data_IF_796636115368
#
_entry.id   IF_796636115368
#
_cell.length_a   1.000
_cell.length_b   1.000
_cell.length_c   1.000
_cell.angle_alpha   90.00
_cell.angle_beta   90.00
_cell.angle_gamma   90.00
#
_symmetry.space_group_name_H-M   'P 1'
#
loop_
_entity.id
_entity.type
_entity.pdbx_description
1 polymer ?
#
# COMPACT_ATOMS: atom_id res chain seq x y z
N UNK A 1 -21.63 10.96 -16.67
CA UNK A 1 -22.65 10.62 -15.43
C UNK A 1 -23.32 8.91 -15.66
N UNK A 2 -23.39 8.10 -16.77
CA UNK A 2 -24.19 6.71 -16.68
C UNK A 2 -22.92 6.01 -17.09
N UNK A 3 -21.50 5.89 -16.12
CA UNK A 3 -21.25 4.88 -15.99
C UNK A 3 -20.24 4.63 -14.57
N UNK A 4 -21.41 5.94 -14.05
CA UNK A 4 -20.77 5.19 -12.61
C UNK A 4 -21.92 5.09 -11.78
N UNK A 5 -23.18 5.26 -12.15
CA UNK A 5 -24.17 4.34 -11.60
C UNK A 5 -24.27 2.88 -11.45
N UNK A 6 -23.82 2.24 -12.16
CA UNK A 6 -24.01 0.78 -12.10
C UNK A 6 -22.87 0.53 -11.13
N UNK A 7 -22.20 0.61 -10.75
CA UNK A 7 -20.91 0.82 -9.67
C UNK A 7 -21.38 0.45 -8.61
N UNK A 8 -22.09 1.81 -8.03
CA UNK A 8 -22.48 2.58 -6.87
C UNK A 8 -23.75 1.51 -6.68
N UNK A 9 -24.47 0.94 -7.47
CA UNK A 9 -25.82 0.31 -7.43
C UNK A 9 -25.19 -0.96 -7.38
N UNK A 10 -24.20 -1.63 -7.59
CA UNK A 10 -23.39 -2.65 -7.35
C UNK A 10 -22.74 -2.84 -5.85
N UNK A 11 -22.29 -1.78 -5.83
CA UNK A 11 -21.80 -1.67 -4.33
C UNK A 11 -23.07 -2.05 -3.00
N UNK A 12 -23.61 -0.63 -3.23
CA UNK A 12 -25.31 -0.71 -2.43
C UNK A 12 -25.74 -1.95 -2.65
N UNK A 13 -25.98 -3.08 -3.78
CA UNK A 13 -26.40 -4.03 -3.73
C UNK A 13 -25.87 -5.23 -3.22
N UNK A 14 -24.50 -5.14 -3.34
CA UNK A 14 -23.65 -6.14 -2.23
C UNK A 14 -24.23 -6.00 -0.77
N UNK A 15 -23.97 -4.82 -0.60
CA UNK A 15 -24.04 -4.28 0.96
C UNK A 15 -25.54 -4.34 1.62
N UNK A 16 -26.60 -4.67 0.69
CA UNK A 16 -27.75 -5.45 1.05
C UNK A 16 -27.92 -6.50 0.97
N UNK A 17 -26.80 -7.18 0.33
CA UNK A 17 -27.11 -9.17 -0.37
C UNK A 17 -26.02 -9.74 1.23
N UNK A 18 -25.78 -9.34 2.10
CA UNK A 18 -24.80 -9.47 3.23
C UNK A 18 -26.41 -10.27 4.75
N UNK A 19 -26.76 -11.36 5.17
CA UNK A 19 -27.38 -11.55 6.26
C UNK A 19 -26.54 -10.66 7.28
N UNK A 20 -27.66 -9.77 7.80
CA UNK A 20 -27.37 -9.40 9.26
C UNK A 20 -26.76 -10.28 10.32
N UNK A 21 -27.02 -11.75 10.51
CA UNK A 21 -26.55 -12.23 11.33
C UNK A 21 -25.01 -12.96 11.09
N UNK A 22 -24.55 -12.73 9.83
CA UNK A 22 -23.26 -12.89 9.56
C UNK A 22 -22.46 -12.87 10.78
N UNK A 23 -21.64 -14.22 11.52
CA UNK A 23 -20.86 -14.17 12.67
C UNK A 23 -19.42 -13.63 12.58
N UNK A 24 -18.94 -12.58 13.59
CA UNK A 24 -17.22 -12.32 12.77
C UNK A 24 -16.77 -12.97 12.52
N UNK A 25 -15.83 -13.34 11.92
CA UNK A 25 -14.65 -13.96 11.40
C UNK A 25 -13.97 -14.69 13.06
N UNK A 26 -13.77 -15.42 13.09
CA UNK A 26 -12.14 -16.02 14.00
C UNK A 26 -10.93 -15.62 14.09
N UNK A 27 -10.47 -14.44 14.13
CA UNK A 27 -9.45 -13.55 14.04
C UNK A 27 -8.23 -14.24 14.48
N UNK A 28 -7.74 -15.14 12.80
CA UNK A 28 -6.05 -14.62 12.57
C UNK A 28 -5.91 -13.57 12.18
N UNK A 29 -5.61 -12.59 13.37
CA UNK A 29 -5.00 -11.48 12.97
C UNK A 29 -3.24 -11.49 12.50
N UNK A 30 -3.04 -11.84 11.17
CA UNK A 30 -1.92 -11.59 10.89
C UNK A 30 -2.49 -10.05 10.20
N UNK A 31 -2.22 -8.93 10.74
CA UNK A 31 -2.58 -8.05 10.32
C UNK A 31 -1.16 -7.01 9.84
N UNK A 32 -1.16 -6.75 9.19
CA UNK A 32 -0.42 -4.84 8.87
C UNK A 32 -0.97 -4.16 9.78
N UNK A 33 -0.96 -4.17 11.21
CA UNK A 33 -1.55 -3.96 12.06
C UNK A 33 -1.03 -2.41 12.01
N UNK A 34 -0.45 -0.88 11.58
CA UNK A 34 -0.65 0.09 10.68
C UNK A 34 -2.01 0.33 10.25
N UNK A 35 -2.46 -0.36 8.93
CA UNK A 35 -3.82 -0.03 8.53
C UNK A 35 -5.04 -0.28 9.45
N UNK A 36 -5.27 -1.48 10.18
CA UNK A 36 -5.82 -1.36 11.23
C UNK A 36 -6.16 -0.51 12.34
N UNK A 37 -5.01 -0.42 12.91
CA UNK A 37 -4.24 0.87 13.81
C UNK A 37 -4.96 2.21 13.17
N UNK A 38 -5.11 2.55 12.12
CA UNK A 38 -5.20 3.82 11.40
C UNK A 38 -6.83 3.42 11.01
N UNK A 39 -7.54 2.20 10.65
CA UNK A 39 -9.27 1.84 10.46
C UNK A 39 -10.18 2.74 11.83
N UNK A 40 -9.35 1.69 13.14
CA UNK A 40 -9.88 2.16 14.42
C UNK A 40 -10.27 3.48 15.10
N UNK A 41 -9.78 4.40 14.24
CA UNK A 41 -9.91 6.00 14.35
C UNK A 41 -10.97 6.90 13.69
N UNK A 42 -11.73 5.90 12.29
CA UNK A 42 -12.45 6.99 11.81
C UNK A 42 -13.61 7.56 12.76
N UNK A 43 -13.55 8.92 12.92
CA UNK A 43 -14.77 9.63 13.44
C UNK A 43 -15.45 10.28 12.31
N UNK A 44 -16.72 10.73 12.47
CA UNK A 44 -17.27 11.39 11.18
C UNK A 44 -16.73 12.62 11.04
N UNK A 45 -16.00 12.86 9.99
CA UNK A 45 -14.88 13.87 9.79
C UNK A 45 -15.13 14.84 9.02
N UNK A 46 -15.63 16.31 8.67
CA UNK A 46 -15.17 16.87 7.90
C UNK A 46 -13.76 17.54 7.90
N UNK A 47 -12.70 18.02 6.96
CA UNK A 47 -12.20 18.60 7.53
C UNK A 47 -11.54 19.52 5.68
N UNK A 48 -11.03 20.53 5.81
CA UNK A 48 -11.40 21.41 4.33
C UNK A 48 -10.01 22.89 4.89
N UNK A 49 -9.08 22.73 3.95
CA UNK A 49 -8.25 23.25 4.07
C UNK A 49 -7.48 23.89 3.09
N UNK A 50 -7.42 25.73 3.22
CA UNK A 50 -7.16 26.35 2.60
C UNK A 50 -5.65 26.24 2.69
N UNK A 51 -4.74 26.71 0.83
CA UNK A 51 -3.36 26.90 0.99
C UNK A 51 -2.69 26.88 -0.05
N UNK A 52 -1.58 27.20 -0.06
CA UNK A 52 -0.58 27.19 -1.26
C UNK A 52 0.20 26.05 -1.21
N UNK A 53 0.45 25.52 -2.58
CA UNK A 53 1.03 24.02 -3.10
C UNK A 53 1.56 24.52 -4.37
N UNK A 54 2.98 23.70 -4.07
CA UNK A 54 3.70 24.06 -5.58
C UNK A 54 4.12 22.56 -6.00
N UNK A 55 3.48 22.21 -7.39
CA UNK A 55 2.92 21.17 -8.02
C UNK A 55 4.17 21.13 -9.49
N UNK A 56 4.87 20.23 -9.33
CA UNK A 56 5.58 20.13 -10.87
C UNK A 56 6.27 21.69 -11.07
N UNK A 57 6.90 21.68 -9.87
CA UNK A 57 7.92 23.26 -10.14
C UNK A 57 6.92 24.30 -10.23
N UNK A 58 5.16 24.61 -10.13
CA UNK A 58 4.03 25.45 -10.42
C UNK A 58 3.56 25.83 -9.09
N UNK A 59 3.26 27.24 -8.83
CA UNK A 59 2.82 27.44 -7.61
C UNK A 59 1.46 27.71 -7.77
N UNK A 60 0.71 26.76 -7.10
CA UNK A 60 -0.80 27.14 -6.77
C UNK A 60 -1.46 27.64 -5.10
N UNK A 61 -2.34 27.95 -5.41
CA UNK A 61 -3.52 28.70 -4.48
C UNK A 61 -4.46 27.78 -4.09
N UNK A 62 -5.06 27.31 -3.95
CA UNK A 62 -6.58 26.69 -3.29
C UNK A 62 -7.11 25.50 -1.84
N UNK A 63 -8.23 25.15 -2.74
CA UNK A 63 -9.38 24.49 -1.37
C UNK A 63 -8.88 23.48 -1.48
N UNK A 64 -8.56 22.18 -0.46
CA UNK A 64 -9.12 20.84 -0.44
C UNK A 64 -9.94 20.24 0.78
N UNK A 65 -10.77 19.62 -0.04
CA UNK A 65 -11.82 19.12 0.53
C UNK A 65 -12.06 17.76 1.05
N UNK A 66 -11.88 17.08 2.55
CA UNK A 66 -11.82 15.74 2.85
C UNK A 66 -13.10 15.26 3.84
N UNK A 67 -14.43 15.35 2.81
CA UNK A 67 -15.49 14.77 4.12
C UNK A 67 -15.01 13.19 4.03
N UNK A 68 -15.43 12.90 5.23
CA UNK A 68 -15.06 11.70 5.51
C UNK A 68 -16.50 11.46 6.48
N UNK A 69 -16.95 10.08 6.60
CA UNK A 69 -18.14 9.52 7.02
C UNK A 69 -18.21 8.17 7.30
N UNK A 70 -18.22 7.49 8.32
CA UNK A 70 -18.30 6.22 8.80
C UNK A 70 -19.85 5.74 9.72
N UNK A 71 -20.55 5.19 8.86
CA UNK A 71 -21.49 4.45 9.43
C UNK A 71 -21.88 3.10 9.66
N UNK A 72 -21.66 2.85 10.68
CA UNK A 72 -21.79 1.15 10.89
C UNK A 72 -20.15 0.38 10.19
N UNK A 73 -20.72 -0.53 9.01
CA UNK A 73 -20.08 -1.10 8.22
C UNK A 73 -19.32 -0.41 7.18
N UNK A 74 -19.74 0.43 6.42
CA UNK A 74 -19.81 1.08 5.51
C UNK A 74 -18.94 2.65 5.67
N UNK A 75 -18.24 2.79 5.20
CA UNK A 75 -17.12 4.08 5.26
C UNK A 75 -17.01 5.20 3.68
N UNK A 76 -16.84 6.01 4.13
CA UNK A 76 -16.70 7.00 3.09
C UNK A 76 -15.97 7.85 3.01
N UNK A 77 -14.70 8.65 2.32
CA UNK A 77 -14.01 9.45 1.69
C UNK A 77 -13.93 9.73 0.64
N UNK A 78 -13.24 11.52 0.64
CA UNK A 78 -13.37 11.89 -0.42
C UNK A 78 -12.08 12.66 0.10
N UNK A 79 -11.54 12.99 -1.44
CA UNK A 79 -10.32 13.93 -1.40
C UNK A 79 -10.65 14.90 -2.49
N UNK A 80 -10.70 16.08 -2.54
CA UNK A 80 -11.46 17.20 -3.50
C UNK A 80 -10.53 17.95 -3.47
N UNK A 81 -9.01 18.26 -4.96
CA UNK A 81 -8.33 19.61 -4.22
C UNK A 81 -8.85 20.33 -5.49
N UNK A 82 -8.94 21.60 -5.19
CA UNK A 82 -9.22 22.46 -6.37
C UNK A 82 -8.21 23.57 -5.75
N UNK A 83 -7.36 23.96 -6.90
CA UNK A 83 -5.83 24.29 -6.87
C UNK A 83 -6.35 24.91 -8.06
N UNK A 84 -5.76 26.34 -7.93
CA UNK A 84 -5.50 27.18 -9.10
C UNK A 84 -4.37 27.68 -9.55
N UNK A 85 -3.50 27.79 -10.73
CA UNK A 85 -2.17 28.26 -10.85
C UNK A 85 -2.04 30.04 -10.66
N UNK A 86 -0.83 30.33 -9.51
CA UNK A 86 -0.88 31.81 -9.73
C UNK A 86 -0.73 32.42 -10.46
N UNK A 87 0.48 32.26 -12.04
CA UNK A 87 0.55 32.80 -13.12
C UNK A 87 -0.79 32.73 -14.05
N UNK A 88 -1.57 32.02 -14.25
CA UNK A 88 -2.22 31.79 -15.09
C UNK A 88 -3.79 31.93 -14.96
N UNK A 89 -4.10 31.71 -13.33
CA UNK A 89 -5.75 31.47 -12.57
C UNK A 89 -6.12 30.27 -13.46
N UNK A 90 -5.57 29.30 -13.96
CA UNK A 90 -6.15 27.95 -14.42
C UNK A 90 -6.63 27.01 -13.34
N UNK A 91 -7.36 26.51 -13.36
CA UNK A 91 -7.46 25.59 -11.99
C UNK A 91 -6.43 24.32 -12.81
N UNK A 92 -5.67 23.56 -11.63
CA UNK A 92 -5.58 22.21 -12.06
C UNK A 92 -6.33 21.07 -12.21
N UNK A 93 -6.04 20.97 -13.58
CA UNK A 93 -7.44 19.59 -13.55
C UNK A 93 -6.85 18.12 -14.17
N UNK A 94 -5.16 18.13 -13.95
CA UNK A 94 -4.66 16.66 -14.22
C UNK A 94 -5.41 15.21 -13.79
N UNK A 95 -5.93 15.76 -12.40
CA UNK A 95 -6.45 14.73 -11.52
C UNK A 95 -8.07 14.12 -11.87
N UNK A 96 -8.52 15.20 -12.89
CA UNK A 96 -10.08 15.07 -13.40
C UNK A 96 -9.91 14.56 -14.72
N UNK A 97 -8.86 14.55 -15.61
CA UNK A 97 -8.86 14.15 -16.41
C UNK A 97 -9.06 12.68 -17.12
N UNK A 98 -9.74 12.55 -18.12
CA UNK A 98 -9.76 10.71 -18.68
C UNK A 98 -10.95 10.35 -17.84
N UNK A 99 -11.40 8.90 -18.28
CA UNK A 99 -12.79 8.15 -17.95
C UNK A 99 -13.02 8.04 -16.77
N UNK A 100 -11.80 7.87 -15.77
CA UNK A 100 -12.31 7.82 -14.45
C UNK A 100 -11.38 8.71 -13.22
N UNK A 101 -11.27 9.89 -14.18
CA UNK A 101 -11.05 11.40 -13.23
C UNK A 101 -11.64 11.51 -12.17
N UNK A 102 -12.58 11.21 -12.52
CA UNK A 102 -13.87 11.59 -10.89
C UNK A 102 -14.22 10.55 -9.73
N UNK A 103 -13.45 9.36 -10.27
CA UNK A 103 -13.46 8.18 -9.00
C UNK A 103 -12.09 8.48 -8.08
N UNK A 104 -11.02 9.38 -8.61
CA UNK A 104 -9.93 9.82 -8.20
C UNK A 104 -10.20 10.74 -7.00
N UNK A 105 -11.02 11.32 -6.91
CA UNK A 105 -11.78 12.36 -5.90
C UNK A 105 -12.58 11.33 -4.84
N UNK A 106 -12.65 10.18 -4.80
CA UNK A 106 -13.01 9.24 -3.64
C UNK A 106 -11.48 8.58 -3.43
N UNK A 107 -11.17 9.17 -2.04
CA UNK A 107 -10.33 8.97 -0.79
C UNK A 107 -10.36 7.01 -0.79
N UNK A 108 -11.57 6.88 0.02
CA UNK A 108 -12.25 5.29 -0.34
C UNK A 108 -14.24 5.39 -0.12
N UNK A 109 -14.23 4.37 -0.45
CA UNK A 109 -15.31 3.60 0.17
C UNK A 109 -15.14 2.54 0.60
N UNK A 110 -15.57 2.27 1.64
CA UNK A 110 -15.20 0.87 2.25
C UNK A 110 -16.65 0.38 2.85
N UNK A 111 -16.40 -1.30 3.25
CA UNK A 111 -17.32 -1.87 3.59
C UNK A 111 -17.07 -3.45 4.34
N UNK A 112 -17.21 -3.34 6.16
CA UNK A 112 -16.73 -4.29 6.89
C UNK A 112 -15.04 -3.64 7.11
N UNK A 113 -14.70 -4.40 8.00
CA UNK A 113 -13.03 -4.86 7.91
C UNK A 113 -11.94 -6.14 7.51
N UNK A 114 -11.05 -5.60 7.05
CA UNK A 114 -10.48 -6.71 6.42
C UNK A 114 -9.92 -7.91 7.59
N UNK A 115 -9.75 -9.10 7.62
CA UNK A 115 -9.34 -10.40 8.48
C UNK A 115 -10.47 -10.34 9.43
N UNK A 116 -11.49 -9.09 9.71
CA UNK A 116 -12.33 -9.15 10.76
C UNK A 116 -13.88 -9.53 10.50
N UNK A 117 -14.28 -9.11 9.58
CA UNK A 117 -15.78 -9.38 9.11
C UNK A 117 -15.63 -10.26 7.78
N UNK A 118 -16.67 -11.13 8.04
CA UNK A 118 -17.03 -11.80 6.43
C UNK A 118 -16.69 -11.37 5.23
N UNK A 119 -17.15 -10.15 4.74
CA UNK A 119 -17.01 -9.60 3.89
C UNK A 119 -16.45 -7.85 4.01
N UNK A 120 -15.28 -8.21 3.76
CA UNK A 120 -14.72 -6.51 3.31
C UNK A 120 -14.16 -6.30 1.81
N UNK A 121 -14.41 -4.79 1.66
CA UNK A 121 -14.31 -4.44 -0.05
C UNK A 121 -13.75 -3.10 0.63
N UNK A 122 -13.07 -2.27 -0.26
CA UNK A 122 -12.55 -0.81 -0.35
C UNK A 122 -12.54 -0.16 -1.76
N UNK A 123 -12.87 0.71 -1.98
CA UNK A 123 -12.90 0.87 -3.36
C UNK A 123 -11.73 2.57 -3.19
N UNK A 124 -10.89 2.79 -3.70
CA UNK A 124 -10.41 4.04 -3.91
C UNK A 124 -8.88 3.74 -3.66
N UNK A 125 -8.15 4.43 -2.71
CA UNK A 125 -6.60 4.82 -2.94
C UNK A 125 -6.41 3.67 -1.92
N UNK A 126 -5.76 2.72 -2.43
CA UNK A 126 -4.85 1.55 -1.90
C UNK A 126 -3.43 2.29 -0.90
N UNK A 127 -3.42 2.02 0.36
CA UNK A 127 -2.20 2.63 1.03
C UNK A 127 -1.82 1.17 1.72
N UNK A 128 -0.51 0.89 1.95
CA UNK A 128 -0.10 -0.45 2.81
C UNK A 128 -0.68 -1.61 2.65
N UNK A 129 -1.37 -2.03 1.43
CA UNK A 129 -2.15 -3.10 1.07
C UNK A 129 -1.00 -4.25 0.72
N UNK A 130 -1.39 -5.34 1.11
CA UNK A 130 -0.72 -6.82 1.31
C UNK A 130 -1.90 -7.57 1.03
N UNK A 131 -1.36 -8.93 0.71
CA UNK A 131 -1.82 -10.04 0.37
C UNK A 131 -1.31 -11.52 0.85
N UNK A 132 -2.37 -12.16 1.07
CA UNK A 132 -1.44 -13.46 2.20
C UNK A 132 -0.79 -12.82 3.41
N UNK A 133 0.33 -13.57 3.50
CA UNK A 133 1.40 -13.20 4.19
C UNK A 133 2.01 -12.02 3.73
N UNK A 134 1.80 -11.36 2.83
CA UNK A 134 2.86 -10.37 2.13
C UNK A 134 4.22 -10.45 1.54
N UNK A 135 4.12 -12.34 1.21
CA UNK A 135 5.53 -12.67 0.44
C UNK A 135 5.33 -12.14 -1.14
N UNK A 136 4.82 -11.98 -1.59
CA UNK A 136 4.79 -10.80 -3.32
C UNK A 136 4.25 -9.62 -3.27
N UNK A 137 3.12 -9.23 -2.45
CA UNK A 137 2.24 -7.55 -2.30
C UNK A 137 2.41 -7.16 -0.87
N UNK A 138 3.50 -6.61 -0.47
CA UNK A 138 3.37 -5.92 1.10
C UNK A 138 3.66 -4.39 1.32
N UNK A 139 2.76 -3.94 1.48
CA UNK A 139 2.88 -2.42 1.86
C UNK A 139 2.70 -1.88 0.61
N UNK A 140 2.32 -2.58 -0.44
CA UNK A 140 2.11 -1.40 -1.70
C UNK A 140 0.86 -0.70 -1.69
N UNK A 141 1.15 0.42 -2.44
CA UNK A 141 0.41 1.91 -2.37
C UNK A 141 0.07 2.19 -3.72
N UNK A 142 -0.52 2.31 -4.33
CA UNK A 142 -0.96 2.75 -5.44
C UNK A 142 -1.15 4.96 -5.95
N UNK A 143 -1.32 5.79 -4.88
CA UNK A 143 -1.04 6.71 -5.01
C UNK A 143 -0.18 7.60 -3.68
N UNK A 144 1.04 7.18 -4.28
CA UNK A 144 2.27 7.54 -3.64
C UNK A 144 2.45 9.28 -3.87
N UNK A 145 2.37 9.70 -5.35
CA UNK A 145 2.43 10.56 -6.62
C UNK A 145 1.52 11.73 -5.96
N UNK A 146 1.40 12.84 -5.80
CA UNK A 146 0.42 13.76 -5.62
C UNK A 146 -0.47 13.91 -7.41
N UNK A 147 0.20 13.63 -8.66
CA UNK A 147 0.14 13.94 -9.84
C UNK A 147 -0.48 12.53 -10.43
N UNK A 148 -0.06 11.33 -9.60
CA UNK A 148 -0.55 9.77 -9.97
C UNK A 148 -1.44 9.28 -9.08
N UNK A 149 -2.64 9.46 -8.82
CA UNK A 149 -3.49 9.14 -8.14
C UNK A 149 -4.63 8.48 -8.81
N UNK A 150 -4.67 7.16 -8.14
CA UNK A 150 -5.35 5.41 -8.99
C UNK A 150 -6.42 5.63 -7.85
N UNK A 151 -7.24 5.21 -8.05
CA UNK A 151 -8.71 4.20 -7.61
C UNK A 151 -8.73 3.57 -8.17
N UNK A 152 -8.64 1.90 -6.98
CA UNK A 152 -8.19 0.56 -6.62
C UNK A 152 -9.20 0.12 -6.20
N UNK A 153 -9.30 -1.54 -6.09
CA UNK A 153 -10.42 -2.16 -5.16
C UNK A 153 -9.34 -2.93 -4.19
N UNK A 154 -9.41 -3.09 -3.04
CA UNK A 154 -9.13 -4.25 -2.17
C UNK A 154 -10.18 -5.17 -1.64
N UNK A 155 -10.09 -6.03 -1.52
CA UNK A 155 -10.77 -7.09 -0.92
C UNK A 155 -10.73 -8.45 -0.21
N UNK A 156 -11.66 -8.86 0.80
CA UNK A 156 -11.20 -9.91 1.36
C UNK A 156 -12.77 -10.44 1.84
N UNK A 157 -13.44 -12.03 1.06
CA UNK A 157 -14.62 -12.37 1.46
C UNK A 157 -14.23 -14.02 1.58
N UNK A 158 -15.27 -14.43 2.65
CA UNK A 158 -14.49 -15.64 3.63
C UNK A 158 -15.87 -15.92 3.67
N UNK A 159 -16.59 -17.39 3.36
CA UNK A 159 -17.35 -18.23 3.69
C UNK A 159 -17.35 -19.72 4.44
N UNK A 160 -18.60 -18.76 5.31
CA UNK A 160 -18.57 -20.37 6.65
C UNK A 160 -17.40 -20.41 7.46
N UNK A 161 -16.45 -19.20 7.22
CA UNK A 161 -15.08 -19.21 8.05
C UNK A 161 -14.01 -20.43 7.40
N UNK A 162 -14.50 -20.82 6.39
CA UNK A 162 -13.54 -22.53 5.81
C UNK A 162 -12.87 -21.97 4.63
N UNK A 163 -13.39 -20.98 3.65
CA UNK A 163 -13.14 -20.53 2.05
C UNK A 163 -13.25 -19.23 2.40
N UNK A 164 -12.55 -18.48 1.50
CA UNK A 164 -12.27 -17.03 1.46
C UNK A 164 -11.44 -16.82 -0.14
N UNK A 165 -11.65 -15.96 -0.32
CA UNK A 165 -10.81 -15.16 -1.48
C UNK A 165 -10.55 -13.47 -1.00
N UNK A 166 -9.31 -13.07 -1.15
CA UNK A 166 -8.96 -11.82 -0.72
C UNK A 166 -7.67 -11.67 -2.26
N UNK A 167 -7.79 -10.23 -2.41
CA UNK A 167 -7.20 -9.49 -3.42
C UNK A 167 -7.22 -8.24 -3.79
N UNK A 168 -6.27 -7.86 -4.64
CA UNK A 168 -6.62 -6.21 -5.19
C UNK A 168 -6.75 -6.17 -6.74
N UNK A 169 -6.92 -4.98 -6.68
CA UNK A 169 -6.33 -4.36 -8.15
C UNK A 169 -6.31 -2.68 -8.11
N UNK A 170 -4.82 -2.21 -8.74
CA UNK A 170 -4.34 -1.19 -8.45
C UNK A 170 -5.28 -0.02 -9.18
N UNK A 171 -5.56 0.11 -10.06
CA UNK A 171 -6.13 1.51 -11.07
C UNK A 171 -7.63 0.53 -12.05
N UNK A 172 -8.46 1.03 -11.83
CA UNK A 172 -9.83 1.26 -13.01
C UNK A 172 -9.65 1.82 -14.41
N UNK A 173 -8.33 2.75 -13.99
CA UNK A 173 -8.25 3.21 -15.99
C UNK A 173 -7.30 2.10 -16.25
N UNK A 174 -8.20 1.47 -17.14
CA UNK A 174 -7.41 0.08 -17.92
C UNK A 174 -6.43 0.48 -18.77
N UNK A 175 -6.20 1.86 -19.04
CA UNK A 175 -5.32 2.41 -20.14
C UNK A 175 -3.90 3.04 -19.71
N UNK A 176 -3.97 2.49 -18.23
CA UNK A 176 -2.46 2.63 -17.25
C UNK A 176 -2.08 1.50 -16.91
N UNK A 177 -1.19 1.40 -16.16
CA UNK A 177 -0.53 0.82 -15.28
C UNK A 177 -1.41 -0.31 -14.26
N UNK A 178 -1.34 -1.40 -14.26
CA UNK A 178 -2.60 -2.58 -13.37
C UNK A 178 -1.75 -3.49 -12.54
N UNK A 179 -1.91 -3.39 -11.70
CA UNK A 179 -1.56 -4.42 -11.00
C UNK A 179 -2.61 -5.57 -10.47
N UNK A 180 -2.72 -6.33 -10.16
CA UNK A 180 -3.87 -7.89 -10.04
C UNK A 180 -3.29 -8.29 -9.60
N UNK A 181 -3.89 -8.93 -8.09
CA UNK A 181 -3.51 -9.80 -7.14
C UNK A 181 -5.15 -10.26 -6.37
N UNK A 182 -4.56 -11.96 -6.35
CA UNK A 182 -5.68 -12.98 -6.13
C UNK A 182 -5.27 -13.97 -4.98
N UNK A 183 -6.07 -13.96 -4.10
CA UNK A 183 -5.34 -15.17 -3.29
C UNK A 183 -6.56 -15.76 -2.89
N UNK A 184 -7.40 -16.96 -3.02
CA UNK A 184 -7.61 -18.19 -2.93
C UNK A 184 -7.42 -18.68 -1.65
N UNK A 185 -8.17 -19.01 -0.72
CA UNK A 185 -7.60 -19.76 0.78
C UNK A 185 -8.45 -20.35 1.16
N UNK A 186 -8.11 -21.53 2.04
CA UNK A 186 -8.64 -22.56 2.98
C UNK A 186 -8.57 -22.78 4.12
N UNK A 187 -9.41 -22.60 5.10
CA UNK A 187 -9.22 -22.78 6.83
C UNK A 187 -9.92 -24.27 6.52
N UNK A 188 -8.92 -25.34 6.66
CA UNK A 188 -9.83 -26.49 6.93
C UNK A 188 -10.59 -26.98 8.20
N UNK A 189 -10.21 -26.30 8.85
CA UNK A 189 -10.75 -26.40 10.50
C UNK A 189 -11.35 -25.71 10.78
N UNK A 190 -11.67 -24.84 9.77
CA UNK A 190 -12.10 -23.43 10.60
C UNK A 190 -13.60 -23.30 11.28
N UNK A 191 -14.31 -24.59 10.95
CA UNK A 191 -15.65 -25.05 12.13
C UNK A 191 -14.97 -25.58 13.11
N UNK A 192 -14.09 -26.47 13.18
CA UNK A 192 -13.40 -26.33 14.55
C UNK A 192 -13.27 -25.41 15.80
N UNK A 193 -13.78 -26.49 17.00
CA UNK A 193 -13.64 -25.51 18.74
C UNK A 193 -12.03 -25.59 18.92
N UNK A 194 -11.31 -26.29 18.08
CA UNK A 194 -9.96 -26.77 19.03
C UNK A 194 -9.38 -25.09 18.70
N UNK A 195 -9.36 -24.33 19.70
CA UNK A 195 -8.13 -22.96 19.36
C UNK A 195 -7.42 -22.52 18.02
N UNK A 196 -6.21 -23.40 17.90
CA UNK A 196 -4.90 -23.00 17.71
C UNK A 196 -5.76 -24.20 15.83
N UNK A 197 -6.14 -25.41 16.02
CA UNK A 197 -6.38 -25.65 14.69
C UNK A 197 -7.18 -24.89 13.68
N UNK A 198 -8.02 -24.32 14.46
CA UNK A 198 -9.31 -23.44 13.41
C UNK A 198 -8.56 -22.54 12.85
N UNK A 199 -7.55 -21.76 13.50
CA UNK A 199 -6.88 -21.00 12.60
C UNK A 199 -5.45 -21.43 11.33
N UNK A 200 -5.53 -22.74 11.35
CA UNK A 200 -4.84 -22.30 9.98
C UNK A 200 -5.34 -22.05 8.88
N UNK A 201 -4.92 -21.72 7.70
CA UNK A 201 -5.08 -20.70 7.01
C UNK A 201 -3.89 -21.15 5.95
N UNK A 202 -4.57 -21.89 4.43
CA UNK A 202 -3.84 -22.04 3.77
C UNK A 202 -4.30 -21.45 2.22
N UNK A 203 -3.52 -20.88 1.56
CA UNK A 203 -3.74 -19.60 0.15
C UNK A 203 -2.71 -19.74 -0.87
N UNK A 204 -2.92 -19.76 -2.10
CA UNK A 204 -2.86 -19.71 -3.62
C UNK A 204 -2.38 -18.14 -3.64
N UNK A 205 -1.50 -17.74 -3.60
CA UNK A 205 -1.41 -16.06 -4.42
C UNK A 205 -1.27 -15.90 -6.01
N UNK A 206 -1.64 -15.31 -6.89
CA UNK A 206 -1.36 -15.07 -8.20
C UNK A 206 -1.18 -13.18 -8.41
N UNK A 207 -0.32 -13.27 -8.61
CA UNK A 207 0.17 -11.12 -9.43
C UNK A 207 0.26 -11.26 -10.31
N UNK A 208 -0.67 -10.34 -11.09
CA UNK A 208 0.01 -10.13 -12.57
C UNK A 208 0.21 -8.35 -12.84
N UNK A 209 1.09 -8.12 -13.10
CA UNK A 209 1.65 -6.94 -13.58
C UNK A 209 0.76 -6.56 -15.40
N UNK A 210 0.21 -5.89 -15.37
CA UNK A 210 -0.53 -5.64 -17.02
C UNK A 210 0.32 -4.19 -17.13
N UNK A 211 1.18 -3.50 -17.75
CA UNK A 211 0.97 -1.90 -18.15
C UNK A 211 0.90 -1.66 -19.41
N UNK A 212 0.05 -0.74 -20.15
CA UNK A 212 -1.11 -0.56 -21.23
C UNK A 212 -0.11 0.83 -21.30
N UNK A 213 1.10 1.43 -20.59
CA UNK A 213 1.13 2.82 -20.79
C UNK A 213 2.20 2.57 -21.91
N UNK A 214 1.85 3.46 -23.18
CA UNK A 214 2.54 3.91 -24.05
C UNK A 214 3.61 4.69 -23.45
N UNK A 215 5.25 4.36 -23.31
CA UNK A 215 5.98 4.84 -23.04
C UNK A 215 7.02 5.56 -24.23
N UNK A 216 6.62 7.00 -24.76
CA UNK A 216 7.48 7.26 -26.01
C UNK A 216 8.66 7.48 -25.94
N UNK A 217 9.41 6.84 -26.66
CA UNK A 217 10.82 6.79 -26.59
C UNK A 217 10.99 6.81 -28.17
N UNK A 218 11.09 7.73 -29.18
CA UNK A 218 10.66 7.62 -30.53
C UNK A 218 12.00 6.80 -31.08
N UNK A 219 13.46 7.41 -30.56
CA UNK A 219 14.73 6.69 -30.71
C UNK A 219 14.92 5.02 -30.50
N UNK A 220 13.94 4.34 -29.48
CA UNK A 220 13.94 3.13 -29.71
C UNK A 220 12.53 2.12 -29.25
N UNK A 221 12.35 1.28 -29.58
CA UNK A 221 10.94 0.80 -29.48
C UNK A 221 10.41 0.40 -28.41
N UNK A 222 10.95 0.97 -27.56
CA UNK A 222 10.60 0.53 -25.92
C UNK A 222 9.21 0.33 -25.91
N UNK A 223 8.29 0.40 -26.52
CA UNK A 223 6.75 0.24 -26.34
C UNK A 223 6.44 -1.14 -26.23
N UNK A 224 7.46 -2.00 -26.43
CA UNK A 224 6.99 -3.70 -26.53
C UNK A 224 7.70 -4.07 -25.35
N UNK A 225 8.80 -3.40 -24.72
CA UNK A 225 9.46 -4.01 -23.46
C UNK A 225 8.08 -4.09 -22.10
N UNK A 226 7.20 -3.02 -22.13
CA UNK A 226 5.96 -3.10 -20.67
C UNK A 226 4.57 -3.84 -21.10
N UNK A 227 4.71 -4.34 -22.40
CA UNK A 227 3.44 -4.52 -22.37
C UNK A 227 3.45 -6.27 -21.91
N UNK A 228 4.54 -7.05 -21.73
CA UNK A 228 4.41 -8.44 -21.37
C UNK A 228 4.58 -7.96 -19.65
N UNK A 229 4.80 -7.32 -18.55
CA UNK A 229 4.68 -7.19 -17.33
C UNK A 229 5.29 -8.25 -16.60
N UNK A 230 4.91 -8.22 -15.54
CA UNK A 230 5.12 -9.21 -14.15
C UNK A 230 4.43 -10.28 -13.92
N UNK A 231 4.58 -11.48 -13.85
CA UNK A 231 3.70 -12.69 -13.12
C UNK A 231 4.39 -13.03 -12.20
N UNK A 232 3.48 -13.51 -11.23
CA UNK A 232 4.31 -13.87 -9.49
C UNK A 232 2.86 -14.92 -9.11
N UNK A 233 3.62 -15.77 -8.32
CA UNK A 233 2.75 -16.83 -7.62
C UNK A 233 3.01 -17.22 -6.42
N UNK A 234 2.67 -17.46 -5.18
CA UNK A 234 3.55 -18.19 -4.04
C UNK A 234 1.81 -18.71 -3.59
N UNK A 235 2.72 -19.82 -2.60
CA UNK A 235 2.11 -20.38 -1.52
C UNK A 235 2.25 -20.09 -0.48
N UNK A 236 1.00 -20.18 0.55
CA UNK A 236 1.68 -19.60 1.84
C UNK A 236 0.33 -20.78 2.78
N UNK A 237 1.21 -20.88 3.80
CA UNK A 237 0.32 -21.13 5.27
C UNK A 237 0.74 -20.76 6.44
N UNK A 238 -0.17 -20.34 7.14
CA UNK A 238 0.07 -20.11 8.82
C UNK A 238 -1.22 -20.37 9.81
N UNK A 239 -0.77 -20.56 11.04
CA UNK A 239 -1.95 -20.41 11.90
C UNK A 239 -1.55 -19.83 13.48
N UNK A 240 -2.60 -19.15 14.28
CA UNK A 240 -2.06 -18.81 15.54
C UNK A 240 -1.53 -19.77 16.35
N UNK A 241 -0.51 -19.51 16.95
CA UNK A 241 -0.06 -20.68 17.87
C UNK A 241 -0.68 -20.38 19.54
N UNK A 242 -0.66 -18.94 19.99
CA UNK A 242 -1.44 -18.35 20.69
C UNK A 242 -2.14 -17.30 20.98
N UNK A 243 -3.33 -17.60 21.42
CA UNK A 243 -4.25 -16.61 21.31
C UNK A 243 -5.08 -16.06 22.38
N UNK A 244 -4.39 -15.41 23.08
CA UNK A 244 -5.28 -14.99 24.68
C UNK A 244 -5.64 -13.00 24.23
N UNK A 245 -6.22 -12.56 24.97
CA UNK A 245 -7.09 -11.58 25.29
C UNK A 245 -5.49 -10.23 25.11
N UNK A 246 -4.40 -10.48 25.94
CA UNK A 246 -3.34 -9.76 25.88
C UNK A 246 -2.23 -9.58 24.97
N UNK A 247 -1.76 -11.33 24.54
CA UNK A 247 -1.28 -11.66 23.64
C UNK A 247 -1.33 -12.68 22.64
N UNK A 248 -1.21 -12.27 21.38
CA UNK A 248 -1.51 -12.97 20.33
C UNK A 248 0.12 -13.68 19.71
N UNK A 249 0.07 -14.89 18.90
CA UNK A 249 1.56 -15.35 18.21
C UNK A 249 1.05 -16.03 17.33
N UNK A 250 1.43 -15.79 15.94
CA UNK A 250 1.04 -16.57 14.50
C UNK A 250 2.36 -16.83 13.98
N UNK A 251 2.40 -17.94 13.61
CA UNK A 251 3.24 -18.66 12.77
C UNK A 251 3.03 -18.56 11.31
N UNK A 252 3.72 -18.84 10.23
CA UNK A 252 3.75 -18.52 9.07
C UNK A 252 4.76 -18.86 8.04
N UNK A 253 4.26 -19.73 7.09
CA UNK A 253 6.18 -20.16 5.82
C UNK A 253 4.56 -19.63 4.81
N UNK A 254 5.53 -18.87 3.68
CA UNK A 254 5.28 -18.78 2.02
C UNK A 254 6.59 -19.96 0.77
N UNK A 255 6.23 -19.84 -0.28
CA UNK A 255 7.06 -20.55 -1.15
C UNK A 255 6.34 -19.21 -2.34
N UNK A 256 7.41 -18.40 -3.02
CA UNK A 256 7.14 -17.43 -4.08
C UNK A 256 8.22 -17.82 -5.31
N UNK A 257 7.41 -17.30 -6.46
CA UNK A 257 8.08 -17.27 -7.78
C UNK A 257 7.96 -15.48 -8.23
N UNK A 258 8.86 -15.27 -8.53
CA UNK A 258 8.80 -14.49 -10.00
C UNK A 258 8.95 -14.83 -11.20
N UNK A 259 8.48 -14.26 -11.97
CA UNK A 259 8.64 -14.61 -13.19
C UNK A 259 7.91 -13.50 -14.19
N UNK A 260 9.20 -12.89 -15.34
CA UNK A 260 9.03 -11.55 -16.19
C UNK A 260 8.72 -12.74 -17.53
N UNK A 261 7.89 -12.16 -18.32
CA UNK A 261 7.31 -12.71 -19.58
C UNK A 261 8.35 -11.59 -19.94
N UNK A 262 9.47 -12.70 -21.56
CA UNK A 262 10.20 -12.63 -22.17
C UNK A 262 10.06 -11.91 -23.48
N UNK A 263 10.24 -10.96 -23.63
CA UNK A 263 9.90 -10.43 -25.15
C UNK A 263 11.41 -10.42 -25.46
N UNK A 264 11.73 -10.14 -27.15
CA UNK A 264 12.88 -10.17 -27.55
C UNK A 264 13.01 -8.46 -27.06
N UNK A 265 12.46 -7.58 -27.57
CA UNK A 265 12.34 -6.27 -27.34
C UNK A 265 13.07 -5.76 -25.63
N UNK A 266 12.75 -6.66 -24.95
CA UNK A 266 13.86 -6.77 -23.40
C UNK A 266 14.82 -6.99 -23.77
N UNK A 267 15.63 -7.56 -24.44
CA UNK A 267 17.01 -8.44 -24.91
C UNK A 267 17.45 -7.23 -25.46
N UNK A 268 17.06 -6.36 -26.23
CA UNK A 268 17.47 -5.21 -27.15
C UNK A 268 17.86 -4.38 -26.08
N UNK A 269 16.61 -3.95 -25.18
CA UNK A 269 16.56 -2.53 -24.76
C UNK A 269 17.65 -2.02 -23.22
N UNK A 270 18.12 -3.15 -22.44
CA UNK A 270 18.71 -2.77 -22.22
C UNK A 270 20.29 -3.05 -22.41
N UNK A 271 20.50 -3.36 -23.98
CA UNK A 271 22.16 -3.14 -23.65
C UNK A 271 22.96 -4.07 -23.25
N UNK A 272 21.88 -4.81 -22.09
CA UNK A 272 22.47 -5.38 -21.09
C UNK A 272 23.15 -6.35 -21.46
N UNK A 273 23.95 -6.76 -20.41
CA UNK A 273 25.04 -8.00 -20.21
C UNK A 273 23.95 -9.51 -20.29
N UNK A 274 24.51 -10.61 -21.18
CA UNK A 274 23.26 -11.46 -21.10
C UNK A 274 22.93 -11.90 -20.16
N UNK A 275 23.10 -11.90 -18.97
CA UNK A 275 22.32 -12.38 -17.85
C UNK A 275 21.21 -11.49 -17.68
N UNK A 276 20.40 -9.98 -18.01
CA UNK A 276 19.20 -9.66 -17.84
C UNK A 276 18.48 -10.70 -19.19
N UNK A 277 18.75 -10.75 -19.89
CA UNK A 277 18.15 -11.24 -21.37
C UNK A 277 17.52 -13.14 -21.38
N UNK A 278 18.53 -13.70 -20.07
CA UNK A 278 18.31 -14.58 -19.82
C UNK A 278 17.16 -15.80 -18.63
N UNK A 279 17.53 -14.49 -17.57
CA UNK A 279 16.46 -15.24 -16.78
C UNK A 279 15.00 -15.55 -16.87
N UNK A 280 14.06 -16.61 -16.41
CA UNK A 280 12.77 -16.75 -16.73
C UNK A 280 12.28 -16.76 -15.64
N UNK A 281 12.78 -17.27 -14.30
CA UNK A 281 11.90 -17.13 -12.75
C UNK A 281 12.77 -17.04 -11.90
N UNK A 282 13.18 -16.52 -10.74
CA UNK A 282 13.39 -16.34 -9.59
C UNK A 282 12.82 -16.77 -8.01
N UNK A 283 12.94 -17.18 -7.22
CA UNK A 283 11.81 -18.19 -6.04
C UNK A 283 12.81 -17.89 -5.10
N UNK A 284 11.62 -17.09 -3.95
CA UNK A 284 11.99 -17.35 -2.38
C UNK A 284 11.36 -18.19 -1.51
N UNK A 285 11.73 -18.85 -0.50
CA UNK A 285 10.62 -18.93 0.55
C UNK A 285 10.79 -17.94 2.09
N UNK A 286 9.84 -18.15 3.06
CA UNK A 286 10.46 -17.75 4.21
C UNK A 286 9.27 -17.61 4.75
N UNK A 287 9.83 -17.98 6.10
CA UNK A 287 9.25 -18.77 7.41
C UNK A 287 9.17 -17.40 8.83
N UNK A 288 8.04 -17.12 9.16
CA UNK A 288 8.29 -15.98 10.07
C UNK A 288 6.83 -16.66 11.21
N UNK A 289 7.03 -15.42 12.10
CA UNK A 289 5.97 -15.06 13.65
C UNK A 289 5.84 -13.89 13.39
N UNK A 290 4.21 -13.51 14.06
CA UNK A 290 3.79 -12.24 14.02
C UNK A 290 3.57 -12.20 15.65
N UNK A 291 3.49 -11.27 15.79
CA UNK A 291 3.51 -11.06 17.39
C UNK A 291 2.27 -10.09 18.07
N UNK A 292 1.10 -10.20 18.29
CA UNK A 292 0.41 -8.77 18.92
C UNK A 292 -0.19 -8.88 20.19
N UNK A 293 0.32 -7.58 21.00
CA UNK A 293 0.44 -7.91 22.41
C UNK A 293 -0.04 -6.52 22.86
N UNK A 294 -1.11 -6.61 23.97
CA UNK A 294 -1.70 -5.47 24.55
C UNK A 294 -1.19 -5.18 25.98
N UNK A 295 -0.88 -4.32 26.33
CA UNK A 295 -0.28 -4.20 27.60
C UNK A 295 -0.98 -3.02 28.34
N UNK A 296 -1.76 -3.29 29.45
CA UNK A 296 -2.44 -2.18 30.31
C UNK A 296 -3.68 -2.35 29.36
N UNK A 297 -4.74 -2.90 28.82
CA UNK A 297 -5.99 -2.84 28.31
C UNK A 297 -5.16 -2.07 26.94
N UNK A 298 -5.56 -1.05 26.45
CA UNK A 298 -4.93 -0.38 25.27
C UNK A 298 -4.49 0.86 24.97
N UNK A 299 -3.89 1.02 26.33
CA UNK A 299 -2.84 1.96 26.71
C UNK A 299 -1.31 1.87 25.86
N UNK A 300 -1.10 0.68 25.92
CA UNK A 300 0.12 0.41 25.38
C UNK A 300 0.00 -0.77 24.42
N UNK A 301 -0.06 -0.90 22.99
CA UNK A 301 -0.18 -2.12 22.33
C UNK A 301 1.13 -2.47 21.56
N UNK A 302 1.68 -3.05 21.13
CA UNK A 302 2.50 -3.58 20.29
C UNK A 302 2.60 -4.89 18.95
N UNK A 303 3.03 -4.68 18.37
CA UNK A 303 2.71 -5.46 16.70
C UNK A 303 4.21 -5.60 16.69
N UNK A 304 4.56 -6.70 15.95
CA UNK A 304 5.83 -7.44 16.09
C UNK A 304 6.02 -8.47 15.08
N UNK A 305 6.71 -8.61 13.78
CA UNK A 305 6.63 -9.48 12.85
C UNK A 305 8.54 -9.54 12.53
N UNK A 306 8.88 -11.00 12.59
CA UNK A 306 10.11 -11.67 12.49
C UNK A 306 9.92 -12.31 11.34
N UNK A 307 10.26 -12.36 10.06
CA UNK A 307 10.65 -13.50 8.66
C UNK A 307 12.16 -13.87 8.54
N UNK A 308 12.49 -14.75 8.79
CA UNK A 308 13.60 -15.37 7.74
C UNK A 308 13.19 -16.08 6.29
N UNK A 309 13.96 -15.00 5.67
CA UNK A 309 14.13 -15.40 4.19
C UNK A 309 15.31 -16.18 3.12
N UNK A 310 15.09 -17.20 2.06
CA UNK A 310 15.90 -17.78 1.64
C UNK A 310 15.25 -17.49 0.18
N UNK A 311 16.21 -17.34 -0.62
CA UNK A 311 15.65 -17.10 -2.52
C UNK A 311 17.23 -16.99 -3.49
N UNK A 312 16.33 -17.48 -4.47
CA UNK A 312 17.26 -18.09 -5.42
C UNK A 312 17.89 -16.76 -6.37
N UNK A 313 18.69 -16.74 -7.24
CA UNK A 313 19.01 -15.87 -8.38
C UNK A 313 17.38 -15.10 -9.04
N UNK A 314 17.64 -13.96 -9.49
CA UNK A 314 16.48 -13.48 -9.92
C UNK A 314 15.25 -13.59 -9.04
N UNK A 315 15.00 -13.51 -8.00
CA UNK A 315 14.42 -13.08 -6.80
C UNK A 315 14.28 -11.88 -6.03
N UNK A 316 13.12 -10.95 -5.72
CA UNK A 316 13.41 -10.00 -4.69
C UNK A 316 11.75 -10.39 -3.50
N UNK A 317 12.31 -10.12 -2.15
CA UNK A 317 11.02 -10.79 -1.62
C UNK A 317 10.22 -9.23 -1.50
N UNK A 318 9.03 -9.44 -1.62
CA UNK A 318 8.00 -8.50 -1.35
C UNK A 318 7.89 -7.62 -2.53
N UNK A 319 8.32 -8.09 -3.89
CA UNK A 319 8.66 -7.30 -5.29
C UNK A 319 7.33 -6.10 -5.27
N UNK A 320 6.22 -6.18 -4.71
CA UNK A 320 5.36 -5.16 -4.90
C UNK A 320 5.29 -4.92 -3.79
N UNK A 321 6.07 -3.88 -3.70
CA UNK A 321 5.70 -3.05 -2.28
C UNK A 321 5.22 -1.41 -2.55
N UNK A 322 5.58 -0.78 -1.52
CA UNK A 322 5.43 0.57 -1.49
C UNK A 322 5.52 1.60 -2.80
N UNK A 323 6.99 1.22 -3.21
CA UNK A 323 7.73 2.15 -4.10
C UNK A 323 7.78 1.41 -5.55
N UNK A 324 6.72 0.29 -5.34
CA UNK A 324 6.99 -0.39 -7.08
C UNK A 324 6.27 0.35 -7.97
N UNK A 325 5.41 1.50 -7.78
CA UNK A 325 4.64 2.03 -8.80
C UNK A 325 5.21 3.49 -9.34
N UNK A 326 6.54 3.46 -8.58
CA UNK A 326 7.65 4.75 -8.37
C UNK A 326 8.46 4.60 -9.32
N UNK A 327 8.69 3.34 -9.05
CA UNK A 327 10.35 3.04 -9.19
C UNK A 327 10.42 1.50 -10.01
N UNK A 328 8.99 1.21 -10.72
CA UNK A 328 8.70 -0.14 -11.59
C UNK A 328 10.45 -0.08 -12.26
N UNK A 329 10.23 0.22 -13.03
CA UNK A 329 11.63 -0.53 -14.16
C UNK A 329 12.84 -0.39 -13.73
N UNK A 330 13.02 0.57 -12.95
CA UNK A 330 14.48 -0.43 -11.86
C UNK A 330 14.46 -1.06 -11.20
N UNK A 331 12.90 -1.91 -10.54
CA UNK A 331 12.96 -2.90 -9.53
C UNK A 331 13.50 -3.82 -10.66
N UNK A 332 12.68 -3.82 -11.80
CA UNK A 332 12.63 -4.90 -12.62
C UNK A 332 14.52 -5.44 -13.31
N UNK A 333 14.85 -4.11 -13.98
CA UNK A 333 16.60 -4.25 -13.80
C UNK A 333 17.09 -4.57 -12.64
N UNK A 334 16.98 -4.23 -11.43
CA UNK A 334 17.31 -5.03 -10.56
C UNK A 334 17.50 -6.21 -10.10
N UNK A 335 15.83 -6.86 -10.80
CA UNK A 335 15.61 -8.23 -10.11
C UNK A 335 16.33 -9.14 -11.46
N UNK A 336 16.28 -8.51 -12.59
CA UNK A 336 17.75 -9.61 -13.69
C UNK A 336 19.03 -9.28 -13.08
N UNK A 337 19.33 -8.70 -12.09
CA UNK A 337 20.85 -8.83 -11.29
C UNK A 337 20.93 -9.45 -9.94
N UNK A 338 19.55 -9.56 -9.67
CA UNK A 338 19.23 -10.18 -8.24
C UNK A 338 20.29 -11.19 -7.70
N UNK A 339 21.09 -11.60 -7.25
CA UNK A 339 21.65 -12.11 -6.58
C UNK A 339 20.99 -13.62 -5.41
N UNK A 340 21.23 -14.89 -5.46
CA UNK A 340 20.68 -15.80 -4.57
C UNK A 340 21.18 -15.44 -3.58
N UNK A 341 20.34 -15.12 -1.98
CA UNK A 341 20.95 -14.56 -0.76
C UNK A 341 20.08 -15.08 -0.10
N UNK A 342 20.11 -14.92 1.75
CA UNK A 342 19.37 -15.44 2.51
C UNK A 342 19.27 -13.41 3.14
N UNK A 343 18.38 -13.79 3.62
CA UNK A 343 17.73 -11.97 4.70
C UNK A 343 16.79 -11.84 5.58
N UNK A 344 16.42 -11.30 6.44
CA UNK A 344 15.56 -10.60 7.51
C UNK A 344 14.49 -9.87 7.23
N UNK A 345 13.50 -9.88 6.91
CA UNK A 345 12.23 -9.05 7.03
C UNK A 345 11.94 -8.73 8.68
N UNK A 346 11.84 -7.97 9.12
CA UNK A 346 11.30 -7.17 10.37
C UNK A 346 10.31 -6.00 10.16
N UNK A 347 9.40 -5.89 11.42
CA UNK A 347 8.03 -5.09 11.62
C UNK A 347 8.09 -5.03 12.59
N UNK A 348 8.00 -3.49 13.11
CA UNK A 348 7.71 -3.41 14.58
C UNK A 348 6.63 -1.56 14.21
N UNK A 349 5.32 -2.18 15.09
CA UNK A 349 4.55 -0.88 15.03
C UNK A 349 4.45 -0.72 16.56
N UNK A 350 3.90 0.06 17.19
CA UNK A 350 3.45 0.50 18.59
C UNK A 350 2.85 1.67 18.83
N UNK A 351 1.49 1.11 19.26
CA UNK A 351 0.30 2.61 19.27
C UNK A 351 0.60 2.98 21.21
N UNK A 352 0.55 3.85 21.84
CA UNK A 352 0.98 4.27 22.77
C UNK A 352 -0.13 5.16 23.22
N UNK A 353 -1.10 5.13 24.61
CA UNK A 353 -1.72 5.87 24.38
C UNK A 353 -2.88 5.88 23.49
N UNK A 354 -2.97 5.05 22.90
CA UNK A 354 -4.20 5.44 21.48
C UNK A 354 -3.90 7.27 21.33
N UNK A 355 -2.32 7.35 21.41
CA UNK A 355 -2.24 9.11 20.80
C UNK A 355 -1.10 9.11 20.18
N UNK A 356 -0.33 7.81 19.87
CA UNK A 356 0.48 7.80 18.85
C UNK A 356 1.33 6.41 18.43
N UNK A 357 1.17 6.56 17.39
CA UNK A 357 1.34 5.18 16.26
C UNK A 357 2.49 5.15 15.71
N UNK A 358 3.78 4.67 16.27
CA UNK A 358 5.44 4.51 15.32
C UNK A 358 5.37 3.11 15.16
N UNK A 359 6.39 3.15 13.73
CA UNK A 359 6.46 1.91 13.54
C UNK A 359 7.21 2.09 12.29
N UNK A 360 7.47 0.53 12.09
CA UNK A 360 8.55 0.45 10.64
C UNK A 360 8.65 -0.99 10.16
N UNK A 361 9.45 -1.34 8.59
CA UNK A 361 9.38 -2.21 8.60
C UNK A 361 11.26 -1.91 8.10
N UNK A 362 11.91 -3.04 8.07
CA UNK A 362 13.54 -3.57 7.01
C UNK A 362 13.10 -4.67 6.64
N UNK A 363 13.40 -4.52 5.62
CA UNK A 363 14.41 -5.94 4.22
C UNK A 363 15.79 -5.77 4.58
N UNK A 364 16.49 -6.86 4.96
CA UNK A 364 17.80 -6.81 5.11
C UNK A 364 18.57 -8.12 4.68
N UNK A 365 18.97 -8.22 3.50
CA UNK A 365 19.46 -8.96 2.53
C UNK A 365 20.67 -9.29 3.92
N UNK A 366 20.95 -10.57 3.96
CA UNK A 366 22.67 -10.89 5.15
C UNK A 366 23.71 -10.05 4.06
N UNK A 367 23.82 -9.70 3.03
CA UNK A 367 24.80 -9.38 2.14
C UNK A 367 24.10 -8.11 1.93
N UNK A 368 24.46 -6.52 2.22
CA UNK A 368 23.79 -5.46 1.46
C UNK A 368 24.51 -5.28 -0.03
N UNK A 369 24.16 -5.17 -0.52
CA UNK A 369 24.97 -4.78 -1.91
C UNK A 369 23.92 -4.28 -3.27
N UNK A 370 24.77 -3.44 -4.34
CA UNK A 370 23.75 -3.36 -5.41
C UNK A 370 22.94 -4.44 -5.87
N UNK A 371 23.85 -5.42 -6.05
CA UNK A 371 22.56 -6.37 -6.36
C UNK A 371 21.65 -7.19 -5.65
N UNK A 372 21.95 -6.79 -3.93
CA UNK A 372 20.73 -6.75 -3.14
C UNK A 372 20.62 -6.13 -1.92
N UNK A 373 19.87 -5.01 -2.29
CA UNK A 373 19.66 -3.84 -1.82
C UNK A 373 18.91 -3.93 -0.71
N UNK A 374 19.02 -3.36 1.14
CA UNK A 374 18.06 -3.47 1.66
C UNK A 374 16.95 -2.37 1.81
N UNK A 375 15.43 -2.79 1.89
CA UNK A 375 14.23 -1.69 1.91
C UNK A 375 14.09 -1.48 3.03
N UNK A 376 13.95 -0.08 3.63
CA UNK A 376 13.35 0.86 5.45
C UNK A 376 12.19 1.37 4.64
N UNK A 377 11.27 1.21 5.78
CA UNK A 377 9.95 2.13 5.92
C UNK A 377 9.58 2.31 6.91
N UNK A 378 9.75 3.68 7.63
CA UNK A 378 8.77 3.88 8.84
C UNK A 378 8.26 5.35 8.86
N UNK A 379 7.14 4.85 9.90
CA UNK A 379 6.10 5.93 10.14
C UNK A 379 5.57 6.57 11.63
N UNK A 380 5.42 7.65 11.69
CA UNK A 380 4.88 8.07 12.87
C UNK A 380 3.57 8.48 12.13
N UNK A 381 2.24 8.00 13.57
CA UNK A 381 1.25 9.09 13.74
C UNK A 381 0.70 9.47 14.80
N UNK A 382 0.28 11.07 15.07
CA UNK A 382 -0.34 11.37 16.46
C UNK A 382 -1.74 11.74 16.43
N UNK A 383 -2.57 11.50 17.22
CA UNK A 383 -3.56 11.75 17.51
C UNK A 383 -3.84 12.83 18.51
N UNK A 384 -3.97 14.21 18.03
CA UNK A 384 -4.33 15.59 18.99
C UNK A 384 -3.27 15.42 20.14
N UNK A 385 -1.99 15.22 19.95
CA UNK A 385 -0.82 15.20 21.21
C UNK A 385 -0.80 16.61 22.23
N UNK A 386 -1.24 16.60 23.28
CA UNK A 386 -1.19 17.49 23.84
C UNK A 386 -2.47 18.07 23.43
N UNK A 387 -3.64 17.57 23.06
CA UNK A 387 -4.69 17.84 22.54
C UNK A 387 -4.84 19.75 21.45
N UNK A 388 -3.56 19.52 20.91
CA UNK A 388 -2.90 20.82 20.05
C UNK A 388 -2.39 20.24 18.83
N UNK A 389 -1.64 19.20 19.02
CA UNK A 389 -0.38 18.58 17.67
C UNK A 389 -0.96 17.14 16.94
N UNK A 390 -1.20 18.12 15.87
CA UNK A 390 -1.20 16.30 15.21
C UNK A 390 0.08 16.27 13.88
N UNK A 391 0.84 15.17 14.63
CA UNK A 391 1.83 14.85 13.21
C UNK A 391 1.52 13.52 13.00
N UNK A 392 1.87 13.55 11.09
CA UNK A 392 1.38 12.20 10.44
C UNK A 392 2.57 12.60 9.14
N UNK A 393 3.56 11.36 9.32
CA UNK A 393 4.25 10.96 8.27
C UNK A 393 4.90 9.72 7.98
N UNK A 394 5.45 9.49 6.89
CA UNK A 394 6.13 8.29 6.81
C UNK A 394 7.75 8.84 5.76
N UNK A 395 8.04 7.54 5.98
CA UNK A 395 9.26 8.22 5.16
C UNK A 395 10.02 5.91 4.49
N UNK A 396 9.92 6.33 3.59
CA UNK A 396 10.09 4.81 2.85
C UNK A 396 11.87 5.26 1.73
N UNK A 397 12.67 4.20 1.98
CA UNK A 397 14.04 4.02 1.08
C UNK A 397 14.07 2.72 0.81
N UNK A 398 13.85 2.53 -0.47
CA UNK A 398 14.71 1.15 -1.40
C UNK A 398 15.94 1.58 -1.96
N UNK A 399 16.19 0.24 -2.81
CA UNK A 399 17.87 0.40 -3.10
C UNK A 399 18.86 0.73 -2.16
N UNK A 400 18.72 0.28 -0.65
CA UNK A 400 19.65 1.11 0.33
C UNK A 400 21.01 -0.30 0.20
N UNK A 401 22.15 0.29 -0.24
CA UNK A 401 23.21 -0.71 -0.67
C UNK A 401 24.12 -0.25 0.63
N UNK A 402 24.04 0.56 1.49
CA UNK A 402 24.67 1.10 2.46
C UNK A 402 23.99 1.42 3.76
N UNK A 403 23.49 0.90 4.77
CA UNK A 403 22.48 1.38 6.05
C UNK A 403 23.07 3.00 6.41
N UNK A 404 24.00 3.36 6.06
CA UNK A 404 24.39 4.69 5.90
C UNK A 404 24.07 5.98 5.41
N UNK A 405 23.28 5.08 4.37
CA UNK A 405 22.48 5.90 3.60
C UNK A 405 20.71 6.20 3.68
N UNK A 406 20.59 5.25 4.74
CA UNK A 406 18.94 5.26 4.84
C UNK A 406 18.62 6.23 4.98
N UNK A 407 19.15 7.82 5.66
CA UNK A 407 18.74 8.75 5.44
C UNK A 407 18.68 9.98 4.71
N UNK A 408 19.23 9.12 3.91
CA UNK A 408 19.77 10.50 2.77
C UNK A 408 18.79 10.20 1.45
N UNK A 409 18.21 11.10 0.87
CA UNK A 409 17.00 11.91 0.10
C UNK A 409 17.67 11.76 -1.39
N UNK A 410 17.07 10.82 -2.51
CA UNK A 410 17.26 10.44 -3.72
C UNK A 410 16.02 9.95 -4.09
N UNK A 411 16.02 9.34 -5.42
CA UNK A 411 15.46 9.03 -5.94
C UNK A 411 14.68 7.59 -5.93
N UNK A 412 15.02 6.47 -4.93
CA UNK A 412 15.01 5.80 -4.15
C UNK A 412 14.36 6.09 -2.96
N UNK A 413 13.85 7.54 -2.53
CA UNK A 413 13.14 8.09 -1.18
C UNK A 413 12.00 8.05 -1.35
N UNK A 414 11.16 8.22 -0.43
CA UNK A 414 9.60 8.69 -0.37
C UNK A 414 9.56 9.46 0.94
N UNK A 415 9.36 10.83 1.19
CA UNK A 415 8.95 11.19 2.18
C UNK A 415 7.57 11.82 2.10
N UNK A 416 6.43 11.49 3.26
CA UNK A 416 4.92 12.41 3.21
C UNK A 416 5.23 12.47 4.84
N UNK A 417 4.92 14.00 5.04
CA UNK A 417 4.77 14.54 6.65
C UNK A 417 3.60 15.69 6.62
N UNK A 418 2.62 15.56 7.68
CA UNK A 418 1.83 16.52 7.94
C UNK A 418 2.07 16.86 9.42
N UNK A 419 1.90 18.38 9.49
CA UNK A 419 2.00 19.31 10.67
C UNK A 419 0.87 19.47 10.96
N UNK A 420 0.38 19.49 12.16
CA UNK A 420 -0.85 20.62 12.27
C UNK A 420 -0.65 20.75 13.81
N UNK A 421 -1.34 22.30 13.51
CA UNK A 421 -1.21 22.65 15.40
C UNK A 421 -2.97 23.35 15.43
N UNK A 422 -3.43 23.08 16.21
CA UNK A 422 -4.70 23.77 16.73
C UNK A 422 -4.76 24.94 17.35
N UNK A 423 -5.29 26.03 16.88
CA UNK A 423 -5.24 27.31 17.12
C UNK A 423 -6.55 27.57 18.16
N UNK A 424 -7.67 26.85 17.75
CA UNK A 424 -8.90 26.58 18.37
C UNK A 424 -10.15 25.36 18.48
N UNK A 425 -10.97 24.87 18.23
CA UNK A 425 -11.67 24.01 18.76
C UNK A 425 -11.64 22.94 17.57
N UNK A 426 -12.14 23.72 16.12
CA UNK A 426 -12.46 23.22 15.00
C UNK A 426 -11.08 23.85 14.00
N UNK A 427 -10.29 24.45 14.77
CA UNK A 427 -9.03 25.52 13.89
C UNK A 427 -7.91 24.71 13.95
N UNK A 428 -7.13 24.70 12.68
CA UNK A 428 -5.93 24.07 12.54
C UNK A 428 -5.22 24.77 11.64
N UNK A 429 -4.03 24.89 11.75
CA UNK A 429 -2.70 25.66 10.75
C UNK A 429 -1.56 24.82 10.56
N UNK A 430 -0.91 24.08 9.98
CA UNK A 430 -0.22 23.66 9.48
C UNK A 430 0.71 23.60 8.03
N UNK A 431 1.21 22.48 7.62
CA UNK A 431 1.95 22.29 6.60
C UNK A 431 1.93 20.47 6.25
N UNK A 432 1.50 20.00 4.77
CA UNK A 432 2.11 19.35 4.14
C UNK A 432 3.03 18.98 3.87
N UNK A 433 4.09 18.22 3.62
CA UNK A 433 5.24 17.87 2.83
C UNK A 433 5.00 16.51 2.22
N UNK A 434 5.73 16.85 0.55
CA UNK A 434 5.69 15.28 0.42
C UNK A 434 7.08 15.67 -0.49
N UNK A 435 7.45 14.71 -0.27
CA UNK A 435 8.92 14.84 -1.72
C UNK A 435 9.16 13.16 -1.93
N UNK A 436 9.18 13.12 -3.00
CA UNK A 436 9.33 11.79 -4.57
C UNK A 436 9.97 12.57 -5.57
N UNK A 437 10.78 11.23 -6.18
CA UNK A 437 11.35 11.20 -7.50
C UNK A 437 9.91 10.88 -8.30
N UNK A 438 9.56 11.65 -9.57
CA UNK A 438 9.03 10.48 -10.63
C UNK A 438 9.87 10.47 -11.36
N UNK A 439 10.11 9.55 -12.72
CA UNK A 439 10.81 9.19 -13.90
C UNK A 439 10.03 9.85 -15.11
N UNK A 440 10.97 10.74 -15.95
CA UNK A 440 10.00 11.50 -16.86
C UNK A 440 10.50 10.13 -18.14
N UNK A 441 9.11 10.73 -19.47
CA UNK A 441 9.54 9.95 -20.23
C UNK A 441 10.92 9.70 -20.71
N UNK A 442 11.52 10.71 -21.05
CA UNK A 442 13.23 10.93 -21.20
C UNK A 442 14.29 10.22 -20.61
N UNK A 443 13.78 9.23 -19.29
CA UNK A 443 14.41 8.63 -18.44
C UNK A 443 15.24 9.10 -17.45
N UNK A 444 14.72 10.66 -17.11
CA UNK A 444 15.88 11.68 -16.33
C UNK A 444 14.14 11.65 -15.30
N UNK A 445 15.00 12.11 -13.87
CA UNK A 445 13.84 12.12 -13.02
C UNK A 445 13.44 13.68 -12.73
N UNK A 446 12.57 13.65 -12.30
CA UNK A 446 11.63 14.92 -11.63
C UNK A 446 11.17 14.84 -10.50
N UNK A 447 12.31 15.48 -9.60
CA UNK A 447 11.96 15.94 -8.14
C UNK A 447 10.20 16.68 -7.95
N UNK A 448 9.63 15.81 -7.43
CA UNK A 448 7.91 15.82 -6.97
C UNK A 448 7.76 16.35 -5.57
N UNK A 449 8.38 17.48 -5.70
CA UNK A 449 8.00 18.09 -3.64
C UNK A 449 6.76 18.83 -4.08
N UNK A 450 6.19 18.89 -3.00
CA UNK A 450 5.08 19.86 -2.57
C UNK A 450 5.28 19.83 -1.59
N UNK A 451 4.93 21.46 -0.85
CA UNK A 451 4.62 21.85 0.43
C UNK A 451 3.83 22.79 0.42
N UNK A 452 2.98 22.36 1.34
CA UNK A 452 1.51 22.91 1.63
C UNK A 452 1.01 23.48 2.50
N UNK A 453 1.19 25.07 3.15
CA UNK A 453 0.90 25.31 4.24
C UNK A 453 -0.46 25.83 4.53
N UNK A 454 -1.41 25.69 5.10
CA UNK A 454 -2.50 25.37 4.98
C UNK A 454 -3.64 26.01 6.24
N UNK A 455 -4.66 26.35 6.03
CA UNK A 455 -5.39 26.39 7.21
C UNK A 455 -6.42 25.77 7.19
N UNK A 456 -6.88 24.78 8.15
CA UNK A 456 -8.07 23.97 7.84
C UNK A 456 -9.35 23.89 9.30
N UNK A 457 -10.15 23.66 8.71
CA UNK A 457 -11.72 23.44 9.70
C UNK A 457 -11.58 22.40 9.57
N UNK A 458 -11.91 21.63 10.99
CA UNK A 458 -12.09 19.98 11.55
C UNK A 458 -13.27 19.79 12.10
N UNK A 459 -14.51 19.23 11.49
CA UNK A 459 -15.19 19.21 12.15
C UNK A 459 -16.05 17.64 12.97
N UNK A 460 -16.17 17.21 13.99
CA UNK A 460 -16.69 16.09 14.30
C UNK A 460 -17.87 15.40 14.67
N UNK A 461 -18.60 14.86 13.95
CA UNK A 461 -20.06 14.55 14.10
C UNK A 461 -20.06 13.42 14.67
#
# INVERSE_FOLDING_TARGET
MRKLTPFILAFLFCAFLVPHKAKSQVNFEFENSLENMIQQDTVNLFSSAFGFARIGGKNYAGVRLNPELRLGKVGVGLDIPLYFNLEDGKMHTDEFKGGTGLLRLISYLSYGRKKKDPVYIKVGQLRAEHVGYGSLVNNYSNSMSFEKRKTGISYDVCIKKMFGVEGMYSDFNTGSFNLFAIRPYVRPFGASEIPVIKTLDMGFTYVKDKDKTKRYDESNDINHFLKDGMSAWSLDMGMTLVNSSVFNLGWYAHYSQLRQVKSDSLKTYFAAPETLANYDSGSGMGIGLNANMKVIGNLFMLNARIERLWYSDNYMPQFFDAMYELNKDAKIAQLGRAEKQEGIYGSLNASILDKIIIGGNLLLPDNISETSPAFMQVHLRTKDLFDKILIEGSYSKGNLTKLDDAFKFDENSLAIMRFAYKIAPILYTGVDYRWTWLKKDDGNFKIDNSVMPYVALKFNF
#
